data_IF_857959192329
#
_entry.id   IF_857959192329
#
_cell.length_a   1.000
_cell.length_b   1.000
_cell.length_c   1.000
_cell.angle_alpha   90.00
_cell.angle_beta   90.00
_cell.angle_gamma   90.00
#
_symmetry.space_group_name_H-M   'P 1'
#
loop_
_entity.id
_entity.type
_entity.pdbx_description
1 polymer ?
#
# COMPACT_ATOMS: atom_id res chain seq x y z
N UNK A 1 7.99 27.92 -13.31
CA UNK A 1 8.00 26.65 -13.03
C UNK A 1 7.94 26.49 -11.53
N UNK A 2 7.25 25.16 -11.16
CA UNK A 2 7.56 24.58 -9.75
C UNK A 2 6.52 23.26 -10.01
N UNK A 3 6.86 22.42 -11.06
CA UNK A 3 6.15 20.82 -11.13
C UNK A 3 7.32 19.91 -10.05
N UNK A 4 7.47 20.50 -8.34
CA UNK A 4 8.42 19.37 -7.76
C UNK A 4 7.58 18.68 -6.67
N UNK A 5 6.34 19.35 -6.66
CA UNK A 5 5.80 18.47 -5.76
C UNK A 5 4.99 17.43 -6.34
N UNK A 6 4.37 17.23 -7.23
CA UNK A 6 3.96 16.07 -7.99
C UNK A 6 4.82 14.68 -8.23
N UNK A 7 6.01 15.10 -8.56
CA UNK A 7 6.63 14.35 -8.37
C UNK A 7 7.78 13.50 -7.52
N UNK A 8 7.65 13.89 -6.21
CA UNK A 8 7.85 13.57 -4.96
C UNK A 8 6.51 12.65 -4.37
N UNK A 9 5.99 13.21 -4.77
CA UNK A 9 4.23 11.81 -4.25
C UNK A 9 4.17 10.71 -4.94
N UNK A 10 4.54 10.81 -6.13
CA UNK A 10 4.70 10.07 -6.75
C UNK A 10 5.64 9.10 -6.57
N UNK A 11 7.42 9.47 -6.22
CA UNK A 11 8.07 8.82 -6.22
C UNK A 11 8.16 7.96 -4.49
N UNK A 12 7.38 8.66 -3.73
CA UNK A 12 6.92 8.04 -2.64
C UNK A 12 6.05 6.71 -2.77
N UNK A 13 5.26 7.13 -3.14
CA UNK A 13 4.13 5.78 -3.81
C UNK A 13 4.78 4.73 -4.99
N UNK A 14 5.86 4.42 -5.38
CA UNK A 14 6.80 3.57 -6.09
C UNK A 14 8.04 3.26 -4.96
N UNK A 15 8.14 3.62 -4.38
CA UNK A 15 8.92 3.35 -3.59
C UNK A 15 8.22 2.08 -2.51
N UNK A 16 7.06 3.02 -2.69
CA UNK A 16 5.67 2.16 -1.42
C UNK A 16 5.78 0.62 -2.11
N UNK A 17 5.79 0.81 -3.00
CA UNK A 17 4.79 -0.72 -4.18
C UNK A 17 5.83 -1.61 -3.87
N UNK A 18 7.55 -0.90 -4.32
CA UNK A 18 7.81 -2.45 -4.39
C UNK A 18 8.23 -2.83 -2.86
N UNK A 19 7.99 -2.44 -1.41
CA UNK A 19 8.03 -3.04 -0.20
C UNK A 19 6.60 -3.65 -0.50
N UNK A 20 5.61 -3.30 -0.86
CA UNK A 20 4.28 -4.11 -0.86
C UNK A 20 4.35 -5.07 -1.60
N UNK A 21 5.10 -5.09 -2.95
CA UNK A 21 5.65 -6.41 -3.88
C UNK A 21 6.06 -7.46 -3.11
N UNK A 22 7.17 -6.88 -2.07
CA UNK A 22 7.99 -7.71 -1.76
C UNK A 22 7.63 -8.98 -0.89
N UNK A 23 6.60 -7.60 0.09
CA UNK A 23 6.25 -8.51 1.81
C UNK A 23 4.83 -8.25 2.19
N UNK A 24 3.64 -8.18 1.32
CA UNK A 24 2.63 -8.24 1.50
C UNK A 24 2.03 -9.13 1.58
N UNK A 25 1.39 -9.60 2.66
CA UNK A 25 1.22 -11.53 2.97
C UNK A 25 -0.02 -11.72 1.77
N UNK A 26 -0.33 -12.97 1.72
CA UNK A 26 -1.34 -13.47 1.18
C UNK A 26 -3.06 -13.01 1.27
N UNK A 27 -2.80 -13.24 2.33
CA UNK A 27 -4.22 -12.78 3.13
C UNK A 27 -4.28 -10.96 3.90
N UNK A 28 -3.84 -10.45 3.04
CA UNK A 28 -3.66 -8.71 2.91
C UNK A 28 -4.84 -7.98 3.13
N UNK A 29 -6.18 -8.59 2.45
CA UNK A 29 -7.53 -7.70 2.24
C UNK A 29 -8.07 -7.66 3.58
N UNK A 30 -8.15 -8.77 4.64
CA UNK A 30 -8.58 -8.76 5.99
C UNK A 30 -8.19 -7.67 6.80
N UNK A 31 -6.88 -8.06 6.64
CA UNK A 31 -5.83 -6.48 7.87
C UNK A 31 -5.88 -5.31 7.22
N UNK A 32 -6.03 -4.97 5.56
CA UNK A 32 -6.71 -3.83 5.47
C UNK A 32 -7.75 -3.18 5.45
N UNK A 33 -8.93 -4.12 5.79
CA UNK A 33 -10.32 -3.72 5.71
C UNK A 33 -10.13 -3.42 7.59
N UNK A 34 -9.68 -4.02 8.18
CA UNK A 34 -9.61 -3.18 9.63
C UNK A 34 -8.63 -2.40 9.86
N UNK A 35 -7.70 -1.75 8.86
CA UNK A 35 -7.32 -0.47 9.11
C UNK A 35 -8.44 0.65 8.34
N UNK A 36 -8.71 0.00 7.45
CA UNK A 36 -10.19 1.13 6.10
C UNK A 36 -11.02 0.12 6.29
N UNK A 37 -12.23 0.11 7.08
CA UNK A 37 -13.23 -0.58 7.31
C UNK A 37 -14.49 0.07 6.66
N UNK A 38 -13.84 1.11 5.86
CA UNK A 38 -14.90 1.92 4.37
C UNK A 38 -14.88 1.27 3.10
N UNK A 39 -13.08 0.68 3.32
CA UNK A 39 -13.19 -0.05 1.62
C UNK A 39 -13.98 -1.32 1.48
N UNK A 40 -13.95 -1.21 0.09
CA UNK A 40 -14.29 -2.76 -0.41
C UNK A 40 -13.01 -3.50 -0.59
N UNK A 41 -13.66 -4.83 -0.36
CA UNK A 41 -11.96 -5.87 -0.81
C UNK A 41 -11.81 -5.52 -2.44
N UNK A 42 -12.87 -5.17 -3.41
CA UNK A 42 -12.57 -5.38 -4.76
C UNK A 42 -11.27 -3.96 -4.72
N UNK A 43 -11.44 -2.59 -4.12
CA UNK A 43 -11.14 -1.59 -4.36
C UNK A 43 -9.78 -2.07 -3.79
N UNK A 44 -9.57 -2.46 -2.51
CA UNK A 44 -8.01 -3.02 -1.83
C UNK A 44 -7.40 -3.81 -3.25
N UNK A 45 -7.87 -4.74 -3.76
CA UNK A 45 -7.48 -5.43 -4.80
C UNK A 45 -6.44 -4.38 -6.05
N UNK A 46 -7.78 -3.87 -6.38
CA UNK A 46 -7.93 -2.52 -7.88
C UNK A 46 -6.56 -1.10 -7.62
N UNK A 47 -6.44 -1.37 -6.41
CA UNK A 47 -5.62 0.05 -5.83
C UNK A 47 -4.07 -0.66 -5.39
N UNK A 48 -3.99 -1.97 -5.47
CA UNK A 48 -2.62 -2.97 -5.85
C UNK A 48 -2.28 -3.03 -7.11
N UNK A 49 -3.20 -3.85 -7.64
CA UNK A 49 -2.78 -4.11 -8.93
C UNK A 49 -2.45 -2.70 -10.15
N UNK A 50 -3.39 -1.36 -9.89
CA UNK A 50 -3.18 -0.42 -10.52
C UNK A 50 -2.00 0.24 -10.15
N UNK A 51 -1.25 -0.06 -8.49
CA UNK A 51 -0.61 0.82 -7.91
C UNK A 51 -0.16 1.79 -7.88
N UNK A 52 -1.98 2.72 -7.55
CA UNK A 52 -2.39 4.13 -7.81
C UNK A 52 -3.72 3.65 -7.30
N UNK A 53 -4.41 5.12 -6.70
CA UNK A 53 -5.97 5.07 -6.07
C UNK A 53 -5.85 5.63 -4.51
N UNK A 54 -6.81 5.35 -4.10
CA UNK A 54 -7.06 5.89 -3.00
C UNK A 54 -5.74 5.57 -1.66
N UNK A 55 -4.99 7.27 -1.46
CA UNK A 55 -4.29 7.21 -0.47
C UNK A 55 -3.91 6.73 0.82
N UNK A 56 -5.23 6.02 1.55
CA UNK A 56 -5.66 5.67 2.80
C UNK A 56 -4.99 3.97 2.23
N UNK A 57 -5.97 3.63 1.31
CA UNK A 57 -5.66 2.00 1.00
C UNK A 57 -4.10 1.52 0.59
N UNK A 58 -3.40 2.79 -0.21
CA UNK A 58 -1.80 2.31 -0.13
C UNK A 58 -1.31 2.76 0.91
N UNK A 59 -1.55 3.06 1.99
CA UNK A 59 -0.71 3.81 2.87
C UNK A 59 -1.03 2.59 3.96
N UNK A 60 -2.36 1.58 3.96
CA UNK A 60 -2.39 0.86 5.03
C UNK A 60 -2.15 -0.48 4.50
N UNK A 61 -2.07 -0.85 2.84
CA UNK A 61 -1.38 -2.35 1.89
C UNK A 61 0.32 -1.76 2.64
N UNK A 62 1.05 -0.53 2.99
CA UNK A 62 2.06 -0.92 3.41
C UNK A 62 2.57 -1.21 4.62
N UNK A 63 1.59 -0.53 5.19
CA UNK A 63 1.92 -0.95 6.79
C UNK A 63 1.83 -2.08 6.98
N UNK A 64 0.79 -3.00 6.23
CA UNK A 64 0.68 -4.60 6.30
C UNK A 64 1.64 -4.97 5.62
N UNK A 65 2.40 -4.62 4.62
CA UNK A 65 3.72 -5.25 4.24
C UNK A 65 4.83 -5.14 5.22
N UNK A 66 5.25 -3.88 5.99
CA UNK A 66 6.18 -3.22 6.91
C UNK A 66 6.21 -4.34 8.42
N UNK A 67 5.20 -4.74 8.30
CA UNK A 67 4.77 -5.65 9.77
C UNK A 67 4.71 -7.00 9.16
N UNK A 68 4.60 -7.71 8.43
CA UNK A 68 5.17 -8.38 7.56
C UNK A 68 6.64 -8.74 7.45
N UNK A 69 6.80 -7.70 7.07
CA UNK A 69 8.71 -8.01 6.91
C UNK A 69 9.07 -7.73 8.44
N UNK A 70 8.53 -7.52 8.77
CA UNK A 70 9.09 -7.01 10.82
C UNK A 70 9.36 -8.53 11.26
N UNK A 71 7.81 -9.30 10.85
CA UNK A 71 7.62 -10.38 11.41
C UNK A 71 8.74 -11.64 10.85
N UNK A 72 9.66 -11.59 9.55
CA UNK A 72 9.87 -12.39 8.39
C UNK A 72 11.51 -11.89 8.93
N UNK A 73 12.29 -11.26 10.22
CA UNK A 73 13.23 -10.63 10.04
C UNK A 73 13.62 -10.54 11.56
N UNK A 74 12.34 -11.47 12.51
CA UNK A 74 12.75 -12.14 13.82
C UNK A 74 12.83 -13.60 13.51
#
# INVERSE_FOLDING_TARGET
MKSNKVKKIDSNIAESFEIIDDYLPKRYVSKVLELVPDATESIIRQVKSRKSGDLKIIAALLKVAEDSKSILKK
#
